data_IF_879957735508
#
_entry.id   IF_879957735508
#
_cell.length_a   1.000
_cell.length_b   1.000
_cell.length_c   1.000
_cell.angle_alpha   90.00
_cell.angle_beta   90.00
_cell.angle_gamma   90.00
#
_symmetry.space_group_name_H-M   'P 1'
#
loop_
_entity.id
_entity.type
_entity.pdbx_description
1 polymer ?
#
# COMPACT_ATOMS: atom_id res chain seq x y z
N UNK A 1 24.02 2.38 2.94
CA UNK A 1 23.83 1.85 4.40
C UNK A 1 23.55 1.23 5.15
N UNK A 2 22.52 0.17 3.85
CA UNK A 2 22.15 -0.87 4.69
C UNK A 2 20.97 -0.48 5.37
N UNK A 3 20.15 0.19 5.07
CA UNK A 3 18.72 0.48 5.92
C UNK A 3 18.02 -0.67 4.97
N UNK A 4 16.86 -1.01 5.72
CA UNK A 4 15.57 -2.13 5.55
C UNK A 4 14.82 -0.97 5.62
N UNK A 5 14.15 -0.82 4.22
CA UNK A 5 12.69 0.22 4.06
C UNK A 5 11.47 -0.87 3.95
N UNK A 6 10.55 -0.45 4.59
CA UNK A 6 9.33 -1.12 4.83
C UNK A 6 8.19 -0.38 4.17
N UNK A 7 8.34 0.93 3.73
CA UNK A 7 7.32 1.63 3.07
C UNK A 7 7.84 3.30 2.95
N UNK A 8 7.40 3.95 1.79
CA UNK A 8 7.87 5.17 1.67
C UNK A 8 6.20 6.19 1.22
N UNK A 9 6.46 6.82 2.26
CA UNK A 9 4.69 7.56 2.72
C UNK A 9 4.97 8.95 2.03
N UNK A 10 5.06 8.96 0.50
CA UNK A 10 5.06 10.54 -0.16
C UNK A 10 4.05 11.66 0.00
N UNK A 11 3.87 12.47 0.88
CA UNK A 11 2.95 13.79 0.77
C UNK A 11 3.22 14.80 0.10
N UNK A 12 2.22 14.84 -1.82
CA UNK A 12 2.71 16.00 -2.68
C UNK A 12 1.48 15.72 -3.16
N UNK A 13 0.39 17.10 -3.26
CA UNK A 13 0.45 18.13 -2.37
C UNK A 13 -1.03 17.57 -1.30
N UNK A 14 -0.65 17.70 0.06
CA UNK A 14 -2.35 17.67 0.92
C UNK A 14 -2.65 18.72 1.88
N UNK A 15 -1.96 19.86 1.52
CA UNK A 15 -2.43 20.98 2.08
C UNK A 15 -3.91 21.89 2.00
N UNK A 16 -4.55 21.81 0.64
CA UNK A 16 -5.88 22.33 0.47
C UNK A 16 -7.22 21.18 0.29
N UNK A 17 -8.15 21.84 0.27
CA UNK A 17 -9.26 20.63 -0.33
C UNK A 17 -10.24 21.38 -1.25
N UNK A 18 -9.85 22.37 -1.16
CA UNK A 18 -10.84 22.74 -2.59
C UNK A 18 -9.95 23.30 -4.08
N UNK A 19 -10.74 23.01 -5.20
CA UNK A 19 -9.90 22.80 -6.36
C UNK A 19 -10.56 24.65 -7.04
N UNK A 20 -9.92 25.47 -7.85
CA UNK A 20 -9.95 26.64 -8.65
C UNK A 20 -11.75 26.97 -8.98
N UNK A 21 -12.15 25.27 -9.82
CA UNK A 21 -13.58 25.53 -9.86
C UNK A 21 -14.72 25.39 -8.97
N UNK A 22 -14.21 25.90 -7.52
CA UNK A 22 -14.85 25.69 -6.46
C UNK A 22 -15.32 24.07 -6.03
N UNK A 23 -15.25 23.26 -6.35
CA UNK A 23 -15.28 22.12 -5.81
C UNK A 23 -14.66 21.64 -4.44
N UNK A 24 -14.92 21.13 -3.69
CA UNK A 24 -14.32 20.78 -2.39
C UNK A 24 -14.48 19.48 -2.02
N UNK A 25 -13.55 18.88 -1.61
CA UNK A 25 -13.75 17.56 -0.65
C UNK A 25 -12.58 17.73 0.99
N UNK A 26 -13.24 17.77 1.91
CA UNK A 26 -12.12 17.64 2.98
C UNK A 26 -12.43 16.82 3.92
N UNK A 27 -13.08 15.62 2.89
CA UNK A 27 -13.34 14.39 3.78
C UNK A 27 -12.77 12.93 3.30
N UNK A 28 -11.62 13.38 2.12
CA UNK A 28 -10.73 12.39 1.63
C UNK A 28 -9.40 12.88 1.39
N UNK A 29 -8.21 11.22 1.49
CA UNK A 29 -6.90 11.85 0.77
C UNK A 29 -7.15 10.81 -0.67
N UNK A 30 -6.46 11.31 -1.18
CA UNK A 30 -6.60 10.45 -2.47
C UNK A 30 -5.25 9.84 -2.14
N UNK A 31 -4.91 8.20 -2.82
CA UNK A 31 -3.54 7.04 -2.34
C UNK A 31 -3.08 6.91 -3.64
N UNK A 32 -1.93 7.33 -3.97
CA UNK A 32 -2.32 6.83 -5.30
C UNK A 32 -0.79 5.20 -5.29
N UNK A 33 -1.14 3.81 -5.94
CA UNK A 33 -0.16 3.15 -5.68
C UNK A 33 -0.23 2.35 -7.31
N UNK A 34 1.65 1.63 -7.32
CA UNK A 34 1.51 1.38 -8.82
C UNK A 34 0.62 -0.68 -8.25
N UNK A 35 0.43 -1.03 -9.90
CA UNK A 35 -0.25 -2.24 -9.75
C UNK A 35 0.89 -3.18 -9.64
N UNK A 36 1.84 -3.67 -10.63
CA UNK A 36 3.01 -4.47 -11.28
C UNK A 36 4.04 -3.43 -10.56
N UNK A 37 5.08 -4.45 -9.86
CA UNK A 37 6.03 -3.91 -9.71
C UNK A 37 6.73 -3.27 -10.64
N UNK A 38 7.68 -1.99 -10.68
CA UNK A 38 8.71 -1.50 -11.85
C UNK A 38 9.22 -2.64 -11.65
N UNK A 39 10.32 -2.92 -11.01
CA UNK A 39 11.57 -3.92 -10.67
C UNK A 39 10.95 -5.01 -11.32
N UNK A 40 10.07 -5.91 -11.61
CA UNK A 40 9.62 -7.55 -12.25
C UNK A 40 10.42 -7.59 -13.20
N UNK A 41 11.42 -8.57 -13.48
CA UNK A 41 11.43 -8.75 -14.31
C UNK A 41 11.05 -9.28 -15.73
N UNK A 42 11.03 -9.65 -16.80
CA UNK A 42 9.77 -10.43 -17.87
C UNK A 42 9.72 -11.51 -17.15
N UNK A 43 10.29 -12.33 -17.02
CA UNK A 43 9.75 -14.04 -16.80
C UNK A 43 8.69 -13.27 -15.00
N UNK A 44 8.82 -12.69 -14.14
CA UNK A 44 8.66 -12.64 -12.82
C UNK A 44 6.96 -11.70 -13.43
N UNK A 45 6.92 -10.88 -14.32
CA UNK A 45 5.60 -10.56 -14.92
C UNK A 45 5.07 -11.26 -15.77
N UNK A 46 5.50 -12.31 -16.81
CA UNK A 46 4.76 -13.26 -17.19
C UNK A 46 4.41 -14.35 -16.47
N UNK A 47 5.00 -14.67 -15.65
CA UNK A 47 4.37 -15.80 -14.37
C UNK A 47 3.19 -14.92 -13.03
N UNK A 48 3.70 -13.43 -13.30
CA UNK A 48 2.52 -12.32 -12.43
C UNK A 48 0.75 -12.77 -12.92
N UNK A 49 1.56 -12.47 -14.85
CA UNK A 49 0.06 -12.45 -15.49
C UNK A 49 -0.69 -13.91 -15.59
N UNK A 50 -0.03 -15.01 -15.27
CA UNK A 50 -0.50 -16.23 -15.09
C UNK A 50 -1.05 -16.31 -14.20
N UNK A 51 -0.75 -16.23 -13.36
CA UNK A 51 -1.50 -16.23 -11.69
C UNK A 51 -2.16 -15.22 -11.15
N UNK A 52 -2.21 -14.36 -11.30
CA UNK A 52 -2.89 -13.36 -10.94
C UNK A 52 -1.67 -11.97 -10.48
N UNK A 53 -2.25 -11.36 -9.60
CA UNK A 53 -1.10 -10.34 -9.26
C UNK A 53 -1.12 -9.23 -9.39
N UNK A 54 -1.78 -8.66 -10.79
CA UNK A 54 -1.26 -7.46 -11.33
C UNK A 54 -1.66 -6.24 -10.65
N UNK A 55 -2.77 -6.66 -9.35
CA UNK A 55 -3.68 -5.73 -8.67
C UNK A 55 -2.85 -5.58 -7.58
N UNK A 56 -1.29 -6.29 -6.80
CA UNK A 56 -0.98 -6.85 -5.59
C UNK A 56 0.00 -6.93 -5.35
N UNK A 57 0.77 -5.49 -5.95
CA UNK A 57 2.25 -4.90 -5.60
C UNK A 57 2.20 -4.70 -4.29
N UNK A 58 3.32 -4.69 -3.60
CA UNK A 58 3.41 -4.35 -2.17
C UNK A 58 2.85 -2.69 -1.77
N UNK A 59 3.39 -1.82 -3.08
CA UNK A 59 2.67 -0.59 -2.72
C UNK A 59 1.17 -0.64 -2.80
N UNK A 60 0.42 -1.49 -3.23
CA UNK A 60 -0.72 -1.72 -3.63
C UNK A 60 -1.51 -2.12 -2.23
N UNK A 61 -0.69 -3.36 -2.02
CA UNK A 61 -1.34 -3.85 -0.34
C UNK A 61 -0.81 -2.31 0.32
N UNK A 62 0.31 -1.48 0.76
CA UNK A 62 0.08 -0.45 1.80
C UNK A 62 -1.40 0.28 1.34
N UNK A 63 -1.10 0.84 0.36
CA UNK A 63 -3.00 1.23 -0.05
C UNK A 63 -4.23 1.03 0.40
N UNK A 64 -4.49 0.10 0.31
CA UNK A 64 -5.64 -0.67 0.90
C UNK A 64 -5.22 -1.26 2.57
N UNK A 65 -4.29 -1.16 3.06
CA UNK A 65 -3.83 -0.91 4.38
C UNK A 65 -4.07 0.15 5.04
N UNK A 66 -3.58 1.72 4.67
CA UNK A 66 -3.64 2.50 4.72
C UNK A 66 -5.54 3.12 4.79
N UNK A 67 -5.91 2.40 3.91
CA UNK A 67 -7.54 2.49 3.97
C UNK A 67 -8.04 1.71 5.33
N UNK A 68 -7.90 0.99 5.30
CA UNK A 68 -8.00 -0.29 6.52
C UNK A 68 -7.80 0.79 8.00
N UNK A 69 -6.53 1.50 7.60
CA UNK A 69 -6.37 2.04 9.16
C UNK A 69 -7.25 3.29 9.32
N UNK A 70 -7.61 4.37 7.94
CA UNK A 70 -8.39 5.40 7.88
C UNK A 70 -9.95 5.20 8.46
N UNK A 71 -9.90 4.15 8.14
CA UNK A 71 -11.75 3.87 8.32
C UNK A 71 -11.77 3.22 10.09
N UNK A 72 -10.77 3.09 10.70
CA UNK A 72 -10.67 2.77 12.09
C UNK A 72 -10.86 4.53 12.70
N UNK A 73 -10.82 5.53 12.05
CA UNK A 73 -10.70 7.04 12.69
C UNK A 73 -11.71 7.78 11.93
N UNK A 74 -12.71 7.64 12.49
CA UNK A 74 -13.91 8.18 12.44
C UNK A 74 -14.43 9.48 11.60
N UNK A 75 -13.21 10.53 12.33
CA UNK A 75 -12.63 11.95 12.48
C UNK A 75 -11.79 12.36 11.89
N UNK A 76 -11.39 11.31 11.15
CA UNK A 76 -9.84 11.87 10.00
C UNK A 76 -10.70 12.01 8.78
N UNK A 77 -9.41 11.76 7.75
CA UNK A 77 -9.73 11.48 6.23
C UNK A 77 -10.10 10.06 6.12
N UNK A 78 -10.81 9.79 5.30
CA UNK A 78 -11.03 8.62 4.44
C UNK A 78 -9.98 8.24 3.56
N UNK A 79 -9.61 7.61 2.62
CA UNK A 79 -8.74 6.63 2.06
C UNK A 79 -9.47 6.62 0.31
N UNK A 80 -9.54 7.43 -0.45
CA UNK A 80 -9.65 7.07 -2.15
C UNK A 80 -8.51 6.71 -2.37
N UNK A 81 -8.22 5.10 -2.63
CA UNK A 81 -7.32 4.74 -3.34
C UNK A 81 -7.20 4.90 -4.53
N UNK A 82 -6.35 5.35 -5.17
CA UNK A 82 -6.10 5.39 -6.79
C UNK A 82 -5.21 4.19 -7.70
N UNK A 83 -5.50 3.37 -8.23
CA UNK A 83 -4.95 1.96 -8.59
C UNK A 83 -4.65 2.63 -9.97
N UNK A 84 -3.23 3.45 -9.84
CA UNK A 84 -2.22 3.87 -10.82
C UNK A 84 -1.01 4.62 -9.96
N UNK A 85 0.21 4.46 -10.44
CA UNK A 85 1.15 4.41 -9.76
C UNK A 85 1.47 6.04 -9.32
N UNK A 86 0.92 7.57 -10.43
CA UNK A 86 0.82 8.47 -10.21
C UNK A 86 -0.15 9.08 -10.77
N UNK A 87 -0.22 10.70 -10.54
CA UNK A 87 -1.63 11.36 -11.60
C UNK A 87 -0.82 11.29 -13.11
N UNK A 88 -2.07 11.75 -14.16
CA UNK A 88 -1.67 11.01 -15.33
C UNK A 88 -0.78 12.31 -16.00
N UNK A 89 0.53 11.86 -16.75
CA UNK A 89 1.05 12.93 -17.03
C UNK A 89 2.31 13.41 -16.30
N UNK A 90 1.87 12.96 -14.78
CA UNK A 90 3.13 13.85 -14.18
C UNK A 90 3.68 13.17 -13.11
N UNK A 91 4.60 13.65 -12.51
CA UNK A 91 5.72 12.76 -11.60
C UNK A 91 5.67 13.12 -9.98
N UNK A 92 6.20 12.27 -9.07
CA UNK A 92 6.68 12.53 -7.79
C UNK A 92 7.83 12.01 -6.88
N UNK A 93 8.04 12.48 -6.07
CA UNK A 93 9.20 11.71 -5.48
C UNK A 93 8.98 10.37 -4.83
N UNK A 94 8.06 9.84 -5.13
CA UNK A 94 7.66 8.08 -4.65
C UNK A 94 8.20 7.52 -5.94
N UNK A 95 8.75 8.08 -6.98
CA UNK A 95 8.24 7.42 -8.16
C UNK A 95 9.61 6.45 -8.28
N UNK A 96 11.17 7.19 -8.02
CA UNK A 96 12.56 6.44 -8.02
C UNK A 96 12.26 5.48 -6.94
N UNK A 97 11.73 5.36 -6.01
CA UNK A 97 11.56 4.30 -4.89
C UNK A 97 11.05 3.27 -5.51
N UNK A 98 9.75 3.49 -6.06
CA UNK A 98 9.18 2.35 -7.07
C UNK A 98 10.03 1.56 -8.02
N UNK A 99 10.57 2.48 -8.77
CA UNK A 99 11.78 2.04 -10.20
C UNK A 99 12.87 1.17 -9.25
N UNK A 100 12.89 1.46 -7.70
CA UNK A 100 14.01 0.91 -7.39
C UNK A 100 13.64 -0.37 -6.72
N UNK A 101 12.12 -0.84 -6.22
CA UNK A 101 11.66 -1.98 -6.10
C UNK A 101 11.05 -1.89 -4.23
N UNK A 102 11.09 -0.20 -3.79
CA UNK A 102 10.17 -0.71 -2.64
C UNK A 102 9.24 -0.02 -2.79
N UNK A 103 8.33 -0.42 -1.66
CA UNK A 103 7.28 -0.31 -1.55
C UNK A 103 7.09 1.36 -1.11
N UNK A 104 6.10 2.16 -2.19
CA UNK A 104 5.90 3.39 -1.84
C UNK A 104 4.51 4.13 -2.47
N UNK A 105 3.88 4.50 -2.04
CA UNK A 105 2.79 5.22 -2.26
C UNK A 105 2.71 7.25 -1.82
N UNK A 106 1.88 7.85 -2.63
CA UNK A 106 1.25 9.16 -3.05
C UNK A 106 0.06 9.32 -2.35
N UNK A 107 0.46 10.29 -1.05
CA UNK A 107 -0.60 11.35 -0.90
C UNK A 107 -1.01 12.26 -1.76
N UNK A 108 -2.29 12.60 -1.85
CA UNK A 108 -2.52 14.09 -2.45
C UNK A 108 -3.68 14.47 -2.40
N UNK A 109 -4.14 15.71 -1.89
CA UNK A 109 -5.64 16.37 -1.78
C UNK A 109 -6.59 15.33 -2.27
N UNK A 110 -7.52 15.53 -2.03
CA UNK A 110 -8.66 15.24 -2.90
C UNK A 110 -9.07 15.50 -4.31
N UNK A 111 -9.21 17.03 -4.08
CA UNK A 111 -9.47 18.09 -5.64
C UNK A 111 -8.36 18.57 -5.38
N UNK A 112 -7.38 19.02 -6.24
CA UNK A 112 -6.27 19.74 -6.46
C UNK A 112 -7.17 21.14 -7.08
N UNK A 113 -6.12 22.23 -6.62
CA UNK A 113 -6.61 23.49 -7.34
C UNK A 113 -4.71 23.73 -7.94
N UNK A 114 -5.16 24.37 -9.22
CA UNK A 114 -3.84 24.48 -10.25
C UNK A 114 -4.19 25.94 -10.78
N UNK A 115 -4.36 26.77 -9.84
CA UNK A 115 -4.22 28.14 -10.00
C UNK A 115 -3.55 28.37 -8.73
N UNK A 116 -3.00 27.88 -7.65
CA UNK A 116 -2.94 27.95 -6.59
C UNK A 116 -1.35 26.66 -6.40
N UNK A 117 -1.01 25.76 -7.23
CA UNK A 117 0.06 24.98 -7.22
C UNK A 117 1.04 25.01 -8.21
N UNK A 118 2.52 25.41 -8.14
CA UNK A 118 3.51 25.61 -8.92
C UNK A 118 3.58 27.22 -9.94
N UNK A 119 2.67 27.71 -9.28
CA UNK A 119 2.54 29.15 -10.16
C UNK A 119 2.79 30.23 -9.53
N UNK A 120 3.40 31.04 -10.18
CA UNK A 120 4.03 32.58 -9.68
C UNK A 120 2.66 33.39 -8.68
N UNK A 121 3.04 34.02 -7.93
CA UNK A 121 2.14 34.82 -7.77
C UNK A 121 1.60 36.11 -8.62
N UNK A 122 0.66 35.96 -9.05
CA UNK A 122 0.23 37.24 -9.95
C UNK A 122 -1.75 37.34 -9.71
N UNK A 123 -1.92 38.28 -10.68
CA UNK A 123 -3.57 38.34 -11.20
C UNK A 123 -2.97 38.73 -12.79
N UNK A 124 -4.28 37.38 -13.45
CA UNK A 124 -4.32 37.57 -14.82
C UNK A 124 -5.55 37.28 -15.13
N UNK A 125 -6.22 38.26 -16.14
CA UNK A 125 -7.31 38.26 -15.95
C UNK A 125 -8.85 38.04 -15.30
N UNK A 126 -7.99 38.61 -14.02
CA UNK A 126 -9.07 38.82 -13.04
C UNK A 126 -8.47 37.35 -12.05
N UNK A 127 -8.34 36.62 -12.46
CA UNK A 127 -8.10 35.20 -11.36
C UNK A 127 -6.40 35.77 -10.66
N UNK A 128 -6.50 35.11 -9.64
CA UNK A 128 -5.24 35.37 -8.65
C UNK A 128 -4.83 33.75 -8.97
N UNK A 129 -3.25 33.54 -8.92
CA UNK A 129 -2.13 32.89 -8.81
C UNK A 129 -1.88 32.69 -7.77
N UNK A 130 -0.93 31.87 -7.50
CA UNK A 130 0.49 31.59 -6.66
C UNK A 130 -0.37 30.71 -5.25
N UNK A 131 0.90 30.12 -4.80
CA UNK A 131 1.02 29.38 -3.46
C UNK A 131 1.03 30.23 -2.29
N UNK A 132 -0.43 30.44 -1.73
CA UNK A 132 -0.14 31.43 -0.72
C UNK A 132 -0.75 30.53 0.61
N UNK A 133 -0.46 30.90 1.60
CA UNK A 133 -0.85 30.26 2.88
C UNK A 133 -2.43 30.60 3.09
N UNK A 134 -3.36 31.50 2.46
CA UNK A 134 -4.62 31.96 2.47
C UNK A 134 -5.43 30.63 1.83
N UNK A 135 -4.61 29.81 1.13
CA UNK A 135 -5.38 28.76 0.04
C UNK A 135 -4.83 27.32 0.95
N UNK A 136 -4.62 27.56 2.32
CA UNK A 136 -4.07 26.26 2.97
C UNK A 136 -5.66 25.92 4.08
N UNK A 137 -6.28 24.64 4.03
CA UNK A 137 -7.11 24.15 4.67
C UNK A 137 -6.50 23.55 6.12
N UNK A 138 -5.97 23.95 6.93
CA UNK A 138 -5.49 23.51 8.25
C UNK A 138 -6.35 22.12 9.12
N UNK A 139 -7.58 22.19 9.10
CA UNK A 139 -7.93 21.46 10.08
C UNK A 139 -7.87 19.94 8.60
N UNK A 140 -8.17 19.96 7.26
CA UNK A 140 -8.00 19.36 6.87
C UNK A 140 -6.39 18.90 6.82
N UNK A 141 -5.33 19.14 6.70
CA UNK A 141 -4.10 19.04 6.55
C UNK A 141 -3.96 18.04 8.27
N UNK A 142 -4.00 18.69 8.52
CA UNK A 142 -4.27 18.17 10.48
C UNK A 142 -5.57 16.63 10.01
N UNK A 143 -6.12 16.26 9.56
CA UNK A 143 -6.73 15.20 9.21
C UNK A 143 -5.45 14.36 8.81
N UNK A 144 -5.22 14.52 7.92
CA UNK A 144 -4.09 13.97 6.69
C UNK A 144 -3.00 13.64 7.48
N UNK A 145 -2.27 14.29 8.48
CA UNK A 145 -0.76 14.28 9.14
C UNK A 145 -1.33 13.49 9.88
N UNK A 146 -2.62 13.28 10.91
CA UNK A 146 -3.24 12.29 11.93
C UNK A 146 -2.64 10.95 11.26
N UNK A 147 -3.55 10.72 9.98
CA UNK A 147 -3.40 9.40 9.64
C UNK A 147 -2.03 9.03 9.17
N UNK A 148 -1.13 10.09 8.83
CA UNK A 148 0.14 9.78 8.38
C UNK A 148 0.96 9.35 9.85
N UNK A 149 0.98 10.11 10.75
CA UNK A 149 1.77 9.68 12.20
C UNK A 149 0.88 8.15 12.72
N UNK A 150 -0.09 8.33 12.35
CA UNK A 150 -1.16 6.51 12.92
C UNK A 150 -0.20 5.53 12.14
N UNK A 151 0.12 5.77 10.77
CA UNK A 151 0.53 4.90 10.06
C UNK A 151 2.19 4.44 9.90
N UNK A 152 2.82 5.83 10.59
CA UNK A 152 4.51 5.68 10.83
C UNK A 152 4.87 4.72 12.05
N UNK A 153 4.06 4.88 13.04
CA UNK A 153 3.80 4.56 14.48
C UNK A 153 3.50 2.94 14.15
N UNK A 154 2.64 2.09 13.12
CA UNK A 154 2.01 0.99 13.52
C UNK A 154 3.40 0.43 12.32
N UNK A 155 3.83 1.20 11.61
CA UNK A 155 4.98 0.65 10.29
C UNK A 155 6.41 0.54 11.56
N UNK A 156 6.17 1.68 12.58
CA UNK A 156 7.55 1.27 13.00
C UNK A 156 7.46 0.21 14.09
N UNK A 157 6.55 -0.32 14.47
CA UNK A 157 5.99 -1.59 15.31
C UNK A 157 5.78 -2.64 15.00
N UNK A 158 5.51 -2.59 13.98
CA UNK A 158 5.20 -4.14 13.06
C UNK A 158 6.66 -4.49 12.34
N UNK A 159 6.88 -6.09 12.43
CA UNK A 159 7.95 -6.27 11.63
C UNK A 159 7.44 -6.51 10.22
N UNK A 160 8.90 -6.63 9.65
CA UNK A 160 8.80 -6.52 7.83
C UNK A 160 7.12 -7.91 7.46
N UNK A 161 6.60 -7.49 6.58
CA UNK A 161 5.65 -8.34 5.82
C UNK A 161 6.49 -9.20 5.33
N UNK A 162 6.01 -10.57 5.13
CA UNK A 162 7.08 -11.40 4.73
C UNK A 162 6.73 -12.09 3.27
N UNK A 163 7.78 -12.81 2.59
CA UNK A 163 7.47 -12.57 1.36
C UNK A 163 6.96 -14.30 0.95
N UNK A 164 5.53 -14.43 1.12
CA UNK A 164 5.04 -15.41 0.92
C UNK A 164 4.66 -16.27 -0.72
N UNK A 165 4.54 -17.68 -1.12
CA UNK A 165 4.01 -17.69 -2.17
C UNK A 165 2.97 -18.72 -2.35
N UNK A 166 2.46 -19.37 -3.07
CA UNK A 166 1.32 -19.99 -3.22
C UNK A 166 1.53 -21.18 -3.96
N UNK A 167 1.43 -22.47 -3.91
CA UNK A 167 1.10 -23.51 -4.67
C UNK A 167 -0.49 -24.17 -4.73
N UNK A 168 -1.13 -24.20 -5.90
CA UNK A 168 -2.28 -24.05 -6.09
C UNK A 168 -2.29 -25.42 -6.96
N UNK A 169 -1.15 -25.26 -8.53
CA UNK A 169 -1.97 -25.99 -9.38
C UNK A 169 -2.12 -27.18 -9.60
N UNK A 170 -3.19 -27.97 -9.99
CA UNK A 170 -3.80 -29.43 -10.39
C UNK A 170 -3.90 -30.02 -8.83
N UNK A 171 -4.48 -29.43 -7.49
CA UNK A 171 -4.71 -29.61 -6.51
C UNK A 171 -5.97 -29.13 -5.64
N UNK A 172 -6.63 -29.95 -5.26
CA UNK A 172 -7.88 -30.02 -4.42
C UNK A 172 -7.32 -29.16 -2.72
N UNK A 173 -6.04 -28.47 -2.83
CA UNK A 173 -5.86 -27.62 -1.42
C UNK A 173 -5.22 -26.83 -2.08
N UNK A 174 -4.06 -26.07 -1.35
CA UNK A 174 -3.61 -24.34 -1.92
C UNK A 174 -2.46 -24.31 -0.43
N UNK A 175 -1.12 -25.15 -0.62
CA UNK A 175 0.00 -24.71 -0.10
C UNK A 175 -0.03 -23.35 -0.11
N UNK A 176 0.80 -22.84 1.44
CA UNK A 176 1.06 -21.72 1.27
C UNK A 176 2.53 -21.18 2.11
N UNK A 177 3.80 -20.97 1.98
CA UNK A 177 4.79 -20.92 2.53
C UNK A 177 5.63 -19.27 2.76
N UNK A 178 6.54 -18.96 3.54
CA UNK A 178 7.14 -17.94 3.50
C UNK A 178 8.16 -18.30 4.72
N UNK A 179 9.31 -17.28 4.31
CA UNK A 179 10.46 -17.52 5.01
C UNK A 179 10.32 -17.05 6.62
N UNK A 180 11.27 -17.06 7.64
CA UNK A 180 11.25 -15.94 8.89
C UNK A 180 11.27 -15.10 8.93
N UNK A 181 10.60 -14.40 9.64
CA UNK A 181 11.07 -13.05 9.74
C UNK A 181 11.30 -12.71 10.84
N UNK A 182 12.27 -11.33 11.11
CA UNK A 182 12.70 -11.54 12.62
C UNK A 182 11.55 -10.49 13.27
N UNK A 183 11.51 -10.86 14.42
CA UNK A 183 10.69 -10.06 15.35
C UNK A 183 9.14 -10.27 15.31
N UNK A 184 8.88 -11.27 14.83
CA UNK A 184 7.50 -11.68 14.47
C UNK A 184 7.41 -12.48 15.21
N UNK A 185 5.91 -12.53 16.23
CA UNK A 185 5.97 -13.46 17.38
C UNK A 185 4.94 -14.47 16.92
N UNK A 186 3.86 -13.91 15.76
CA UNK A 186 2.75 -15.13 14.62
C UNK A 186 2.57 -14.24 13.51
N UNK A 187 2.00 -15.20 12.44
CA UNK A 187 1.49 -14.83 11.19
C UNK A 187 -0.42 -15.06 10.65
N UNK A 188 -0.66 -13.96 10.40
CA UNK A 188 -1.88 -14.14 9.71
C UNK A 188 -1.64 -14.42 8.37
N UNK A 189 -2.86 -15.80 7.86
CA UNK A 189 -2.91 -16.44 6.32
C UNK A 189 -4.34 -14.86 6.24
N UNK A 190 -4.37 -14.82 5.15
CA UNK A 190 -5.34 -13.89 4.51
C UNK A 190 -5.85 -14.47 3.46
N UNK A 191 -7.33 -14.20 2.57
CA UNK A 191 -7.35 -14.40 1.83
C UNK A 191 -8.10 -13.40 0.73
N UNK A 192 -8.67 -13.37 -0.41
CA UNK A 192 -9.42 -13.09 -1.34
C UNK A 192 -9.87 -13.72 -2.53
N UNK A 193 -11.17 -13.20 -2.74
CA UNK A 193 -11.40 -13.46 -4.80
C UNK A 193 -10.57 -12.66 -5.69
N UNK A 194 -10.40 -13.38 -6.42
CA UNK A 194 -9.38 -12.56 -7.60
C UNK A 194 -10.24 -11.22 -8.21
N UNK A 195 -12.02 -10.87 -8.09
CA UNK A 195 -12.26 -10.02 -8.33
C UNK A 195 -12.91 -9.00 -6.99
N UNK A 196 -12.30 -9.27 -5.94
CA UNK A 196 -12.45 -8.46 -4.71
C UNK A 196 -10.87 -7.39 -4.60
N UNK A 197 -11.10 -6.14 -3.91
CA UNK A 197 -10.50 -5.22 -3.57
C UNK A 197 -9.91 -5.61 -1.95
N UNK A 198 -9.98 -5.85 -1.28
CA UNK A 198 -10.51 -5.93 0.09
C UNK A 198 -9.94 -7.69 0.44
N UNK A 199 -9.15 -7.66 1.66
CA UNK A 199 -8.61 -8.71 2.19
C UNK A 199 -9.36 -9.38 3.28
N UNK A 200 -9.86 -10.60 3.31
CA UNK A 200 -10.74 -10.97 4.38
C UNK A 200 -9.33 -12.19 5.24
N UNK A 201 -9.32 -12.10 6.89
CA UNK A 201 -8.90 -13.26 7.34
C UNK A 201 -9.08 -14.52 7.16
N UNK A 202 -8.77 -15.76 6.81
CA UNK A 202 -8.98 -17.02 6.99
C UNK A 202 -9.31 -17.55 8.46
N UNK A 203 -11.04 -18.07 9.27
CA UNK A 203 -10.93 -18.55 10.14
C UNK A 203 -9.64 -19.25 10.22
N UNK A 204 -9.26 -19.31 11.69
CA UNK A 204 -8.15 -20.31 12.68
C UNK A 204 -6.44 -20.30 11.41
N UNK A 205 -6.50 -19.45 10.95
CA UNK A 205 -5.16 -19.09 10.24
C UNK A 205 -3.85 -18.32 11.08
N UNK A 206 -4.30 -18.24 12.09
CA UNK A 206 -2.87 -17.79 13.16
C UNK A 206 -1.81 -18.88 13.25
N UNK A 207 -0.30 -18.61 12.53
CA UNK A 207 0.49 -19.78 12.71
C UNK A 207 1.62 -18.74 13.58
N UNK A 208 1.82 -19.56 14.57
CA UNK A 208 3.11 -19.00 16.05
C UNK A 208 4.29 -19.16 15.51
N UNK A 209 4.86 -18.04 16.05
CA UNK A 209 6.31 -17.90 15.39
C UNK A 209 7.11 -19.17 16.09
N UNK A 210 8.13 -19.82 15.64
CA UNK A 210 9.09 -20.49 16.38
C UNK A 210 10.41 -20.32 15.84
N UNK A 211 11.20 -21.39 15.88
CA UNK A 211 12.86 -21.17 15.80
C UNK A 211 13.02 -21.62 14.54
N UNK A 212 12.05 -22.22 13.50
CA UNK A 212 11.97 -22.63 12.11
C UNK A 212 12.51 -21.67 11.14
N UNK A 213 12.99 -22.06 10.04
CA UNK A 213 13.67 -21.12 9.21
C UNK A 213 12.55 -20.50 7.99
N UNK A 214 11.65 -21.36 7.98
CA UNK A 214 10.23 -21.57 7.38
C UNK A 214 9.47 -21.87 7.74
N UNK A 215 7.97 -21.40 7.19
CA UNK A 215 6.63 -21.85 7.16
C UNK A 215 6.07 -22.56 6.16
N UNK A 216 5.52 -23.21 6.49
CA UNK A 216 4.16 -23.65 5.16
C UNK A 216 3.23 -24.32 5.67
N UNK A 217 1.70 -24.08 5.00
CA UNK A 217 -0.01 -24.39 5.76
C UNK A 217 -0.40 -24.91 4.36
N UNK A 218 -1.08 -25.85 4.53
CA UNK A 218 -1.67 -26.85 3.47
C UNK A 218 -3.09 -25.70 3.99
N UNK A 219 -3.78 -25.43 3.08
CA UNK A 219 -5.40 -24.96 3.26
C UNK A 219 -6.80 -26.33 2.92
N UNK A 220 -6.50 -26.98 3.05
CA UNK A 220 -7.37 -28.39 2.99
C UNK A 220 -8.94 -27.71 2.04
N UNK A 221 -9.04 -28.01 1.07
CA UNK A 221 -9.89 -27.72 0.03
C UNK A 221 -10.50 -26.94 -0.29
N UNK A 222 -9.13 -26.10 -0.13
CA UNK A 222 -9.27 -24.27 -1.02
C UNK A 222 -8.33 -24.48 -2.27
N UNK A 223 -8.99 -24.77 -3.23
CA UNK A 223 -8.39 -24.65 -4.62
C UNK A 223 -8.19 -22.90 -4.89
N UNK A 224 -7.41 -22.89 -5.66
CA UNK A 224 -6.18 -21.62 -5.85
C UNK A 224 -6.91 -20.79 -6.81
N UNK A 225 -7.49 -21.52 -7.51
CA UNK A 225 -8.01 -20.79 -9.34
C UNK A 225 -8.57 -19.06 -8.83
N UNK A 226 -9.54 -19.62 -7.62
CA UNK A 226 -10.82 -18.27 -7.54
C UNK A 226 -9.93 -17.31 -6.59
N UNK A 227 -8.95 -17.93 -6.15
CA UNK A 227 -8.09 -16.69 -4.63
C UNK A 227 -7.06 -16.44 -4.79
N UNK A 228 -6.63 -15.15 -4.56
CA UNK A 228 -5.26 -14.30 -3.93
C UNK A 228 -5.26 -14.76 -2.40
N UNK A 229 -4.06 -15.07 -2.38
CA UNK A 229 -3.64 -15.42 -0.37
C UNK A 229 -2.55 -13.97 -0.49
N UNK A 230 -2.35 -14.19 1.00
CA UNK A 230 -1.74 -13.16 1.43
C UNK A 230 -0.95 -13.66 2.63
N UNK A 231 -0.17 -12.65 2.94
CA UNK A 231 0.68 -13.28 4.94
C UNK A 231 0.88 -11.94 5.32
N UNK A 232 0.47 -11.61 6.49
CA UNK A 232 0.81 -10.79 7.27
C UNK A 232 1.74 -11.13 8.50
N UNK A 233 2.67 -10.28 8.78
CA UNK A 233 3.56 -10.72 10.57
C UNK A 233 2.90 -9.64 11.69
N UNK A 234 2.69 -10.08 12.58
CA UNK A 234 2.63 -9.56 13.96
C UNK A 234 3.52 -9.83 15.01
N UNK A 235 3.60 -8.54 15.19
CA UNK A 235 4.99 -8.24 16.77
C UNK A 235 4.36 -9.28 17.75
N UNK A 236 5.35 -9.27 18.94
CA UNK A 236 4.66 -9.48 20.62
C UNK A 236 3.31 -8.87 21.26
N UNK A 237 3.97 -7.62 20.44
CA UNK A 237 2.69 -6.45 21.03
C UNK A 237 1.37 -6.66 19.96
N UNK A 238 1.10 -7.33 19.46
CA UNK A 238 -0.21 -7.35 18.56
C UNK A 238 -0.36 -6.51 17.23
N UNK A 239 1.04 -5.82 16.58
CA UNK A 239 1.23 -4.69 15.82
C UNK A 239 1.49 -5.57 14.92
N UNK A 240 0.35 -5.57 13.81
CA UNK A 240 0.50 -6.86 12.14
C UNK A 240 1.18 -5.33 11.31
N UNK A 241 1.83 -6.32 10.38
CA UNK A 241 2.35 -5.28 8.99
C UNK A 241 1.30 -5.18 8.06
N UNK A 242 1.62 -4.79 7.24
CA UNK A 242 1.10 -4.76 5.83
C UNK A 242 0.82 -6.48 5.68
N UNK A 243 -0.11 -6.62 4.28
CA UNK A 243 -0.16 -7.65 4.14
C UNK A 243 0.55 -8.11 2.78
N UNK A 244 1.33 -9.29 2.76
CA UNK A 244 2.01 -9.33 1.49
C UNK A 244 1.32 -10.54 0.75
N UNK A 245 1.21 -10.35 -0.26
CA UNK A 245 0.70 -11.18 -1.89
C UNK A 245 1.49 -12.35 -1.84
N UNK A 246 1.21 -13.76 -1.81
CA UNK A 246 1.26 -14.95 -2.48
C UNK A 246 1.53 -14.91 -3.90
N UNK A 247 1.84 -13.71 -4.48
CA UNK A 247 2.00 -13.99 -6.08
C UNK A 247 3.84 -13.05 -6.42
N UNK A 248 3.97 -13.58 -7.49
CA UNK A 248 5.36 -12.95 -8.26
C UNK A 248 5.44 -11.58 -8.08
N UNK A 249 6.17 -10.99 -7.24
CA UNK A 249 7.06 -10.22 -6.80
C UNK A 249 5.81 -9.64 -6.15
N UNK A 250 5.31 -10.15 -4.87
CA UNK A 250 4.04 -9.50 -3.40
C UNK A 250 4.71 -9.59 -2.60
N UNK A 251 6.17 -9.34 -2.73
CA UNK A 251 6.98 -9.18 -1.12
C UNK A 251 7.62 -8.22 -1.00
N UNK A 252 7.99 -7.43 0.15
CA UNK A 252 8.24 -5.94 0.33
C UNK A 252 9.80 -5.63 0.25
N UNK A 253 10.26 -6.38 -0.33
CA UNK A 253 12.06 -5.93 -0.68
C UNK A 253 12.28 -5.86 -1.87
N UNK A 254 13.21 -5.26 -2.32
CA UNK A 254 13.41 -4.74 -3.99
C UNK A 254 13.97 -6.30 -4.84
N UNK A 255 13.72 -6.44 -5.62
CA UNK A 255 13.81 -7.79 -5.98
C UNK A 255 14.78 -8.25 -6.91
N UNK A 256 15.91 -7.39 -6.95
CA UNK A 256 17.07 -7.15 -7.11
C UNK A 256 18.44 -6.48 -5.89
N UNK A 257 19.06 -7.23 -5.48
CA UNK A 257 19.93 -6.63 -4.62
C UNK A 257 20.91 -6.09 -4.97
N UNK A 258 21.26 -4.96 -4.58
CA UNK A 258 22.10 -4.10 -5.28
C UNK A 258 23.77 -5.15 -4.75
#
# INVERSE_FOLDING_TARGET
QGWTVKAVLNNDIVGGSCGSDGHCDDTHVRVFSEGPRADLSEQARAAQRRNGGENDSPSRNLSRWLDNLAEQDPAGVDVRQIWRADRMGRGGDHIPFLEAGYPAVRFSVAVEDYEHQHQDLRVEDGVTYGDTVDEMDFPYLAKVTRLNVRALDHLAGAPMPPAPTAKAAVRTFTEISWDRVPGAASYRIWQRRTDEPYWRAMPASVVQASDKPDYSIDLAGVRGDDWLFGVSSVSAEGIESPIASAVPGGGYAPLVSE
#
